data_IF_621889673740
#
_entry.id   IF_621889673740
#
_cell.length_a   1.000
_cell.length_b   1.000
_cell.length_c   1.000
_cell.angle_alpha   90.00
_cell.angle_beta   90.00
_cell.angle_gamma   90.00
#
_symmetry.space_group_name_H-M   'P 1'
#
loop_
_entity.id
_entity.type
_entity.pdbx_description
1 polymer ?
#
# COMPACT_ATOMS: atom_id res chain seq x y z
N UNK A 1 38.67 -29.07 12.13
CA UNK A 1 38.36 -29.86 11.35
C UNK A 1 37.47 -30.90 12.61
N UNK A 2 36.45 -30.32 12.43
CA UNK A 2 35.51 -31.15 13.47
C UNK A 2 34.64 -32.33 12.75
N UNK A 3 34.21 -33.20 13.54
CA UNK A 3 34.15 -35.05 13.20
C UNK A 3 32.51 -34.69 12.30
N UNK A 4 32.78 -34.74 11.10
CA UNK A 4 31.35 -34.24 10.80
C UNK A 4 30.27 -36.07 10.21
N UNK A 5 30.91 -37.13 10.65
CA UNK A 5 30.93 -38.29 10.16
C UNK A 5 29.58 -39.35 11.39
N UNK A 6 29.03 -38.29 12.52
CA UNK A 6 28.65 -38.97 13.27
C UNK A 6 26.80 -38.38 13.07
N UNK A 7 27.08 -37.50 12.72
CA UNK A 7 25.68 -36.68 12.08
C UNK A 7 23.97 -37.68 12.16
N UNK A 8 23.12 -37.79 12.76
CA UNK A 8 21.94 -38.30 12.12
C UNK A 8 20.62 -37.24 12.42
N UNK A 9 19.56 -37.55 11.64
CA UNK A 9 18.33 -37.11 11.37
C UNK A 9 17.57 -37.10 12.84
N UNK A 10 16.99 -36.51 13.50
CA UNK A 10 16.10 -36.71 14.90
C UNK A 10 14.96 -36.96 14.24
N UNK A 11 14.34 -37.23 13.10
CA UNK A 11 13.03 -37.55 12.43
C UNK A 11 12.94 -39.29 12.83
N UNK A 12 14.45 -39.71 12.95
CA UNK A 12 14.68 -41.79 12.74
C UNK A 12 13.73 -41.29 14.36
N UNK A 13 13.30 -40.66 15.26
CA UNK A 13 12.90 -41.06 16.37
C UNK A 13 11.40 -41.63 16.34
N UNK A 14 10.29 -40.79 15.32
CA UNK A 14 9.55 -41.01 14.81
C UNK A 14 9.04 -42.26 13.81
N UNK A 15 10.07 -42.83 13.36
CA UNK A 15 10.10 -44.08 12.59
C UNK A 15 10.22 -45.24 13.57
N UNK A 16 9.44 -46.38 12.70
CA UNK A 16 9.15 -47.57 13.79
C UNK A 16 10.50 -47.88 14.23
N UNK A 17 10.58 -48.68 15.25
CA UNK A 17 12.07 -49.56 15.91
C UNK A 17 12.67 -49.82 15.23
N UNK A 18 12.34 -50.92 14.18
CA UNK A 18 12.99 -51.50 12.83
C UNK A 18 13.76 -50.39 11.98
N UNK A 19 13.85 -49.00 12.00
CA UNK A 19 14.24 -48.41 11.40
C UNK A 19 15.33 -47.30 11.80
N UNK A 20 15.24 -47.53 13.60
CA UNK A 20 15.82 -46.71 14.38
C UNK A 20 17.49 -47.21 14.96
N UNK A 21 17.47 -48.86 14.71
CA UNK A 21 19.03 -49.27 14.69
C UNK A 21 19.81 -49.49 13.72
N UNK A 22 20.74 -49.14 14.38
CA UNK A 22 22.01 -49.67 13.44
C UNK A 22 23.30 -50.23 14.23
N UNK A 23 23.31 -51.54 13.58
CA UNK A 23 24.00 -52.66 14.03
C UNK A 23 25.71 -52.42 14.32
N UNK A 24 26.03 -51.35 13.88
CA UNK A 24 27.43 -50.92 14.01
C UNK A 24 27.75 -49.34 14.32
N UNK A 25 27.38 -49.14 15.09
CA UNK A 25 27.37 -47.52 15.49
C UNK A 25 27.67 -46.68 14.51
N UNK A 26 27.94 -47.06 13.32
CA UNK A 26 27.83 -46.06 11.59
C UNK A 26 26.29 -45.35 11.56
N UNK A 27 26.61 -43.92 11.31
CA UNK A 27 25.06 -43.56 11.11
C UNK A 27 24.07 -44.05 9.55
N UNK A 28 23.00 -44.46 10.37
CA UNK A 28 22.20 -45.26 9.45
C UNK A 28 21.90 -44.51 7.59
N UNK A 29 22.56 -45.24 6.56
CA UNK A 29 22.07 -44.31 5.20
C UNK A 29 20.76 -43.87 5.28
N UNK A 30 19.68 -44.06 6.19
CA UNK A 30 18.13 -43.78 6.42
C UNK A 30 18.39 -42.26 7.08
N UNK A 31 19.24 -42.53 8.14
CA UNK A 31 19.57 -41.51 8.95
C UNK A 31 20.31 -40.28 8.37
N UNK A 32 21.07 -40.68 7.49
CA UNK A 32 21.49 -39.33 6.37
C UNK A 32 21.09 -38.73 5.65
N UNK A 33 20.14 -39.82 5.04
CA UNK A 33 19.31 -39.10 3.69
C UNK A 33 18.20 -38.40 5.13
N UNK A 34 17.45 -38.61 5.57
CA UNK A 34 16.53 -37.77 6.23
C UNK A 34 17.06 -36.47 6.84
N UNK A 35 18.58 -36.44 6.93
CA UNK A 35 18.82 -35.27 7.48
C UNK A 35 19.02 -34.15 6.28
N UNK A 36 18.57 -34.34 4.90
CA UNK A 36 18.26 -33.55 3.77
C UNK A 36 16.81 -33.30 3.96
N UNK A 37 15.71 -33.91 4.38
CA UNK A 37 14.93 -33.67 4.70
C UNK A 37 13.86 -33.02 6.10
N UNK A 38 14.96 -33.15 6.90
CA UNK A 38 14.62 -32.42 8.44
C UNK A 38 14.97 -30.94 8.23
N UNK A 39 16.47 -31.04 7.20
CA UNK A 39 16.87 -29.32 6.67
C UNK A 39 15.45 -28.93 5.75
N UNK A 40 15.32 -29.13 5.04
CA UNK A 40 13.83 -28.97 4.06
C UNK A 40 13.07 -28.54 4.66
N UNK A 41 12.46 -29.56 5.66
CA UNK A 41 10.74 -29.49 6.23
C UNK A 41 11.23 -28.23 7.31
N UNK A 42 12.27 -28.79 7.81
CA UNK A 42 12.35 -27.78 9.58
C UNK A 42 13.17 -27.13 9.52
N UNK A 43 13.86 -27.03 8.90
CA UNK A 43 15.19 -25.80 8.99
C UNK A 43 16.43 -26.17 9.65
N UNK A 44 16.35 -27.22 10.35
CA UNK A 44 17.12 -27.72 11.22
C UNK A 44 18.23 -28.37 10.43
N UNK A 45 19.25 -27.55 9.96
CA UNK A 45 20.63 -27.73 9.33
C UNK A 45 21.65 -26.29 9.36
N UNK A 46 23.39 -26.79 9.13
CA UNK A 46 23.64 -25.87 9.95
C UNK A 46 23.95 -24.65 8.96
N UNK A 47 23.80 -23.55 9.70
CA UNK A 47 24.10 -22.11 8.85
C UNK A 47 25.52 -22.08 8.74
N UNK A 48 25.58 -22.68 7.23
CA UNK A 48 26.95 -22.17 6.79
C UNK A 48 27.23 -20.75 6.76
N UNK A 49 27.87 -20.28 7.71
CA UNK A 49 28.28 -18.67 7.85
C UNK A 49 29.47 -18.00 6.01
N UNK A 50 28.28 -18.14 5.45
CA UNK A 50 29.13 -17.60 4.14
C UNK A 50 29.67 -16.23 4.50
N UNK A 51 31.20 -16.08 4.67
CA UNK A 51 31.57 -14.85 4.91
C UNK A 51 32.21 -14.58 3.23
N UNK A 52 31.12 -13.76 2.41
CA UNK A 52 31.57 -13.23 0.89
C UNK A 52 32.56 -11.70 1.73
N UNK A 53 33.77 -12.35 0.57
CA UNK A 53 34.75 -10.55 0.75
C UNK A 53 33.63 -10.07 -0.65
N UNK A 54 33.40 -8.91 -0.19
CA UNK A 54 33.57 -7.58 -1.42
C UNK A 54 34.61 -7.25 -1.15
N UNK A 55 35.77 -7.58 -2.16
CA UNK A 55 36.98 -6.76 -2.35
C UNK A 55 36.92 -5.05 -3.27
N UNK A 56 35.88 -4.35 -2.71
CA UNK A 56 35.91 -2.78 -2.74
C UNK A 56 35.97 -1.61 -1.93
N UNK A 57 35.43 -2.25 -0.96
CA UNK A 57 35.19 -1.01 0.61
C UNK A 57 35.60 -1.73 1.56
N UNK A 58 36.24 -1.37 2.35
CA UNK A 58 36.56 -2.26 3.71
C UNK A 58 35.36 -2.61 4.86
N UNK A 59 34.24 -2.80 4.13
CA UNK A 59 32.73 -2.70 4.83
C UNK A 59 32.80 -4.46 5.16
N UNK A 60 32.97 -5.50 5.81
CA UNK A 60 32.70 -6.33 5.73
C UNK A 60 31.37 -6.76 6.30
N UNK A 61 30.35 -6.70 5.25
CA UNK A 61 28.86 -7.01 5.85
C UNK A 61 28.75 -8.34 5.60
N UNK A 62 28.52 -8.75 6.71
CA UNK A 62 28.75 -10.74 7.43
C UNK A 62 27.11 -10.83 6.95
N UNK A 63 27.06 -11.32 5.58
CA UNK A 63 25.65 -11.72 5.45
C UNK A 63 25.48 -13.01 5.99
N UNK A 64 24.33 -13.41 6.36
CA UNK A 64 24.25 -15.17 7.40
C UNK A 64 23.37 -15.60 6.25
N UNK A 65 24.06 -16.33 5.10
CA UNK A 65 22.98 -17.22 4.80
C UNK A 65 22.42 -18.53 5.20
N UNK A 66 21.33 -18.13 6.31
CA UNK A 66 20.42 -19.16 6.76
C UNK A 66 19.42 -19.44 6.22
N UNK A 67 19.94 -21.31 5.11
CA UNK A 67 19.21 -21.84 4.89
C UNK A 67 17.66 -21.80 5.70
N UNK A 68 16.65 -21.53 5.41
CA UNK A 68 15.57 -21.66 5.71
C UNK A 68 14.24 -23.05 5.39
N UNK A 69 14.18 -23.84 6.50
CA UNK A 69 13.35 -24.79 6.35
C UNK A 69 11.91 -23.97 5.77
N UNK A 70 11.24 -25.12 4.97
CA UNK A 70 9.76 -25.18 4.28
C UNK A 70 8.57 -24.81 5.68
N UNK A 71 8.75 -25.23 6.65
CA UNK A 71 8.03 -24.92 7.95
C UNK A 71 8.37 -23.32 8.60
N UNK A 72 9.76 -23.07 8.62
CA UNK A 72 9.73 -22.14 9.02
C UNK A 72 9.61 -20.70 7.94
N UNK A 73 9.21 -21.19 7.15
CA UNK A 73 8.91 -20.19 5.93
C UNK A 73 7.32 -20.40 6.02
N UNK A 74 6.69 -20.96 6.12
CA UNK A 74 5.19 -21.20 5.82
C UNK A 74 4.88 -20.33 7.16
N UNK A 75 5.84 -20.90 8.66
CA UNK A 75 4.70 -20.80 10.41
C UNK A 75 5.77 -19.58 10.44
N UNK A 76 7.09 -19.09 9.65
CA UNK A 76 7.54 -18.50 10.77
C UNK A 76 8.64 -18.63 11.87
N UNK A 77 10.07 -17.74 12.01
CA UNK A 77 10.58 -17.79 12.86
C UNK A 77 10.16 -17.57 14.29
N UNK A 78 10.42 -18.69 15.34
CA UNK A 78 10.26 -18.10 15.94
C UNK A 78 11.34 -17.85 17.27
N UNK A 79 11.52 -16.43 17.78
CA UNK A 79 12.39 -16.44 18.80
C UNK A 79 12.18 -16.68 20.23
N UNK A 80 13.28 -16.92 20.93
CA UNK A 80 13.73 -17.50 22.20
C UNK A 80 12.19 -17.15 23.64
N UNK A 81 12.07 -15.94 23.01
CA UNK A 81 10.41 -15.40 23.74
C UNK A 81 9.13 -16.28 23.51
N UNK A 82 9.50 -17.03 22.31
CA UNK A 82 8.09 -17.57 21.90
C UNK A 82 7.21 -16.96 21.56
N UNK A 83 7.32 -15.47 21.39
CA UNK A 83 6.85 -14.70 20.02
C UNK A 83 7.53 -14.78 18.20
N UNK A 84 7.00 -14.79 17.29
CA UNK A 84 7.58 -14.79 16.08
C UNK A 84 8.78 -13.68 16.03
N UNK A 85 9.90 -14.26 15.58
CA UNK A 85 11.14 -13.20 15.03
C UNK A 85 10.35 -12.59 13.47
N UNK A 86 10.30 -13.51 12.65
CA UNK A 86 9.74 -13.00 11.54
C UNK A 86 8.47 -13.93 11.66
N UNK A 87 7.55 -13.26 10.93
CA UNK A 87 6.25 -14.02 10.50
C UNK A 87 6.54 -14.67 9.70
N UNK A 88 5.37 -16.00 9.37
CA UNK A 88 5.47 -17.10 8.25
C UNK A 88 4.84 -16.23 6.89
N UNK A 89 4.41 -17.38 6.22
CA UNK A 89 4.07 -16.91 4.87
C UNK A 89 2.68 -15.76 5.04
N UNK A 90 2.35 -15.72 5.80
CA UNK A 90 0.71 -14.79 6.00
C UNK A 90 1.30 -13.47 6.34
N UNK A 91 2.36 -13.12 6.57
CA UNK A 91 2.66 -11.62 6.68
C UNK A 91 2.78 -10.60 5.49
N UNK A 92 2.84 -11.98 4.14
CA UNK A 92 2.85 -11.28 2.71
C UNK A 92 1.51 -10.97 2.72
N UNK A 93 0.60 -11.68 3.32
CA UNK A 93 -1.05 -11.06 2.90
C UNK A 93 -1.44 -9.79 4.22
N UNK A 94 -0.67 -9.66 4.96
CA UNK A 94 -0.73 -8.04 5.73
C UNK A 94 -0.30 -6.94 5.56
N UNK A 95 -0.63 -5.81 4.91
CA UNK A 95 0.09 -4.53 4.84
C UNK A 95 0.53 -4.01 5.77
N UNK A 96 0.39 -4.39 6.80
CA UNK A 96 0.62 -3.87 8.60
C UNK A 96 1.33 -2.26 8.54
N UNK A 97 0.78 -1.46 8.05
CA UNK A 97 1.52 -0.36 8.10
C UNK A 97 1.67 0.19 10.08
N UNK A 98 0.73 -0.31 10.79
CA UNK A 98 1.10 -0.58 11.81
C UNK A 98 1.94 -1.29 12.52
N UNK A 99 2.49 -2.43 11.62
CA UNK A 99 3.18 -3.97 12.46
C UNK A 99 4.51 -3.41 12.01
N UNK A 100 5.21 -3.89 12.82
CA UNK A 100 6.90 -4.46 12.65
C UNK A 100 7.33 -4.84 11.35
N UNK A 101 8.30 -4.69 10.90
CA UNK A 101 8.99 -5.17 9.33
C UNK A 101 8.33 -6.87 9.28
N UNK A 102 9.06 -7.48 10.52
CA UNK A 102 9.41 -9.04 10.65
C UNK A 102 7.97 -9.64 10.03
N UNK A 103 7.09 -9.13 10.56
CA UNK A 103 5.51 -8.90 10.72
C UNK A 103 4.64 -8.85 9.57
N UNK A 104 5.38 -8.08 8.76
CA UNK A 104 4.09 -7.69 7.61
C UNK A 104 5.15 -7.42 6.25
N UNK A 105 3.77 -7.47 5.04
CA UNK A 105 4.66 -7.50 3.96
C UNK A 105 5.71 -6.71 3.79
N UNK A 106 7.18 -7.28 3.17
CA UNK A 106 7.93 -6.48 2.37
C UNK A 106 7.96 -5.62 1.20
N UNK A 107 8.62 -4.16 1.22
CA UNK A 107 8.34 -3.08 0.41
C UNK A 107 7.79 -3.73 -1.12
N UNK A 108 8.48 -4.45 -1.66
CA UNK A 108 8.74 -4.75 -3.20
C UNK A 108 7.57 -6.09 -3.25
N UNK A 109 6.81 -6.45 -2.18
CA UNK A 109 5.64 -7.25 -2.22
C UNK A 109 4.56 -6.20 -2.41
N UNK A 110 4.25 -4.69 -1.76
CA UNK A 110 3.11 -3.76 -2.15
C UNK A 110 2.50 -4.10 -3.17
N UNK A 111 3.16 -3.79 -4.51
CA UNK A 111 2.70 -3.68 -5.75
C UNK A 111 1.61 -5.10 -6.32
N UNK A 112 2.58 -6.04 -5.72
CA UNK A 112 1.72 -7.66 -5.91
C UNK A 112 0.06 -6.84 -5.02
N UNK A 113 0.49 -6.97 -4.07
CA UNK A 113 -1.07 -6.83 -2.67
C UNK A 113 -1.77 -5.78 -3.77
N UNK A 114 -1.08 -4.67 -4.25
CA UNK A 114 -2.22 -3.68 -4.58
C UNK A 114 -2.73 -4.16 -6.34
N UNK A 115 -2.20 -5.31 -6.79
CA UNK A 115 -2.78 -5.41 -7.75
C UNK A 115 -4.36 -6.73 -7.44
N UNK A 116 -4.14 -7.36 -6.33
CA UNK A 116 -5.53 -8.00 -5.74
C UNK A 116 -6.46 -7.03 -5.19
N UNK A 117 -5.83 -5.64 -4.97
CA UNK A 117 -6.78 -4.60 -4.57
C UNK A 117 -7.60 -3.95 -5.64
N UNK A 118 -7.25 -4.17 -7.04
CA UNK A 118 -7.18 -3.54 -8.29
C UNK A 118 -6.52 -1.78 -7.85
N UNK A 119 -5.55 -1.88 -7.01
CA UNK A 119 -5.24 -0.25 -6.86
C UNK A 119 -3.97 -0.06 -7.79
N UNK A 120 -3.74 0.77 -8.23
CA UNK A 120 -3.09 1.62 -9.09
C UNK A 120 -1.88 2.52 -8.43
N UNK A 121 -0.70 1.65 -7.55
CA UNK A 121 -0.49 2.68 -6.70
C UNK A 121 0.72 3.42 -7.22
N UNK A 122 0.66 4.83 -7.26
CA UNK A 122 1.76 5.49 -7.70
C UNK A 122 3.06 5.09 -7.15
N UNK A 123 3.78 5.36 -8.36
CA UNK A 123 5.35 4.45 -6.95
C UNK A 123 6.21 6.21 -6.53
N UNK A 124 5.71 7.03 -6.96
CA UNK A 124 6.03 8.41 -5.88
C UNK A 124 5.44 8.68 -4.66
N UNK A 125 4.63 7.61 -4.10
CA UNK A 125 3.85 7.22 -2.82
C UNK A 125 4.84 6.60 -1.77
N UNK A 126 5.23 7.38 -0.73
CA UNK A 126 5.97 6.50 0.59
C UNK A 126 5.36 5.33 1.23
N UNK A 127 5.83 4.29 1.07
CA UNK A 127 5.94 2.62 1.41
C UNK A 127 4.43 2.70 2.24
N UNK A 128 4.50 3.30 3.71
CA UNK A 128 3.66 3.53 5.08
C UNK A 128 2.42 3.74 4.36
N UNK A 129 2.27 4.60 3.30
CA UNK A 129 0.93 5.07 2.44
C UNK A 129 0.34 4.49 1.63
N UNK A 130 1.57 3.82 1.22
CA UNK A 130 0.67 2.53 0.04
C UNK A 130 0.14 1.30 0.78
N UNK A 131 0.88 1.27 1.96
CA UNK A 131 0.25 0.29 2.75
C UNK A 131 -0.71 0.53 4.39
N UNK A 132 -0.95 1.47 4.32
CA UNK A 132 -2.35 2.57 4.51
C UNK A 132 -3.65 2.12 3.95
N UNK A 133 -3.07 2.49 2.79
CA UNK A 133 -4.24 2.40 1.54
C UNK A 133 -4.25 1.41 1.04
N UNK A 134 -3.88 0.42 0.91
CA UNK A 134 -3.75 -0.89 0.87
C UNK A 134 -4.91 -1.78 2.01
N UNK A 135 -4.45 -1.54 2.93
CA UNK A 135 -5.51 -1.66 4.16
C UNK A 135 -6.72 -1.11 4.21
N UNK A 136 -7.00 -0.26 3.83
CA UNK A 136 -8.39 0.40 3.50
C UNK A 136 -9.24 0.20 2.15
N UNK A 137 -8.45 -0.28 1.61
CA UNK A 137 -9.12 -0.68 0.06
C UNK A 137 -10.40 -0.89 -0.21
N UNK A 138 -11.13 -2.20 0.74
CA UNK A 138 -12.10 -2.82 0.72
C UNK A 138 -13.16 -2.20 0.90
N UNK A 139 -12.67 -1.30 2.34
CA UNK A 139 -14.08 -0.11 2.66
C UNK A 139 -14.42 1.11 2.39
N UNK A 140 -12.97 1.17 1.78
CA UNK A 140 -13.06 2.37 0.71
C UNK A 140 -13.93 2.25 -0.65
N UNK A 141 -13.83 0.74 -0.88
CA UNK A 141 -14.63 0.51 -2.26
C UNK A 141 -16.24 0.43 -1.97
N UNK A 142 -16.34 -0.42 -0.33
CA UNK A 142 -17.98 -0.25 0.18
C UNK A 142 -18.28 0.92 -0.13
N UNK A 143 -17.41 1.98 0.07
CA UNK A 143 -18.08 3.69 -0.07
C UNK A 143 -18.25 4.35 -1.45
N UNK A 144 -18.24 3.21 -2.54
CA UNK A 144 -17.40 4.15 -3.54
C UNK A 144 -18.74 4.43 -3.86
N UNK A 145 -19.06 5.85 -4.77
CA UNK A 145 -20.36 6.81 -5.08
C UNK A 145 -20.61 7.23 -4.25
N UNK A 146 -20.54 7.41 -3.09
CA UNK A 146 -20.33 8.44 -1.91
C UNK A 146 -19.98 9.76 -1.44
N UNK A 147 -20.33 10.63 -1.23
CA UNK A 147 -19.36 11.75 -0.58
C UNK A 147 -18.35 11.38 -0.09
N UNK A 148 -18.65 10.60 1.06
CA UNK A 148 -17.62 10.39 1.94
C UNK A 148 -16.93 9.42 1.36
N UNK A 149 -17.23 8.48 0.34
CA UNK A 149 -15.91 7.95 -0.14
C UNK A 149 -15.14 8.18 -0.92
N UNK A 150 -15.42 9.59 -1.77
CA UNK A 150 -14.89 10.20 -2.46
C UNK A 150 -13.88 11.69 -1.80
N UNK A 151 -14.71 11.73 -0.56
CA UNK A 151 -13.46 12.87 0.41
C UNK A 151 -12.25 12.10 1.20
N UNK A 152 -12.90 10.61 1.34
CA UNK A 152 -11.83 9.39 2.02
C UNK A 152 -10.69 9.42 1.41
N UNK A 153 -10.83 9.08 -0.29
CA UNK A 153 -10.03 8.80 -1.40
C UNK A 153 -9.31 9.81 -1.54
N UNK A 154 -9.70 11.08 -2.07
CA UNK A 154 -8.85 12.40 -2.40
C UNK A 154 -8.10 12.57 -1.14
N UNK A 155 -8.76 12.23 -0.08
CA UNK A 155 -7.48 12.73 0.95
C UNK A 155 -6.16 11.58 1.29
N UNK A 156 -6.65 10.91 0.93
CA UNK A 156 -5.75 9.40 1.10
C UNK A 156 -4.38 9.94 -0.09
N UNK A 157 -5.27 9.55 -1.64
CA UNK A 157 -4.64 9.48 -2.60
C UNK A 157 -3.71 10.57 -3.22
N UNK A 158 -4.01 11.63 -2.65
CA UNK A 158 -3.44 12.88 -3.03
C UNK A 158 -3.39 13.93 -2.10
N UNK A 159 -3.05 13.17 -0.72
CA UNK A 159 -2.15 14.11 0.25
C UNK A 159 -3.35 15.40 0.82
N UNK A 160 -4.86 15.80 0.66
CA UNK A 160 -5.66 16.94 -0.05
C UNK A 160 -6.22 17.04 1.53
N UNK A 161 -5.84 17.71 2.37
CA UNK A 161 -6.58 18.09 3.91
C UNK A 161 -8.13 18.65 3.30
N UNK A 162 -9.29 18.02 4.12
CA UNK A 162 -10.20 18.18 3.64
C UNK A 162 -10.90 19.69 3.78
N UNK A 163 -10.37 20.61 4.06
CA UNK A 163 -10.14 22.01 3.82
C UNK A 163 -10.13 22.48 2.34
N UNK A 164 -9.37 21.76 1.43
CA UNK A 164 -9.27 22.03 0.58
C UNK A 164 -10.04 21.31 -0.67
N UNK A 165 -11.25 20.53 -0.18
CA UNK A 165 -11.72 20.31 -1.31
C UNK A 165 -13.59 20.43 -0.06
N UNK A 166 -14.40 20.92 -1.37
CA UNK A 166 -15.72 20.84 -1.18
C UNK A 166 -16.75 20.46 -2.13
N UNK A 167 -17.47 19.61 -1.46
CA UNK A 167 -17.94 18.51 -2.45
C UNK A 167 -19.50 19.45 -2.05
N UNK A 168 -20.37 19.25 -3.26
CA UNK A 168 -21.77 19.77 -3.16
C UNK A 168 -22.83 19.32 -4.00
N UNK A 169 -23.50 18.29 -3.35
CA UNK A 169 -24.55 17.45 -3.98
C UNK A 169 -25.87 17.60 -3.58
N UNK A 170 -25.89 19.06 -3.04
CA UNK A 170 -27.15 19.34 -2.91
C UNK A 170 -28.35 19.59 -4.40
N UNK A 171 -29.09 18.31 -4.32
CA UNK A 171 -30.30 18.93 -5.04
C UNK A 171 -31.22 19.64 -5.30
N UNK A 172 -30.70 20.45 -5.53
CA UNK A 172 -31.05 21.66 -6.26
C UNK A 172 -32.68 21.85 -6.53
N UNK A 173 -33.44 20.96 -5.85
CA UNK A 173 -35.03 21.39 -6.37
C UNK A 173 -35.77 22.69 -6.09
N UNK A 174 -36.28 23.04 -7.03
CA UNK A 174 -36.73 24.30 -6.91
C UNK A 174 -37.90 23.61 -5.80
N UNK A 175 -38.27 24.63 -4.84
CA UNK A 175 -39.47 24.39 -4.23
C UNK A 175 -39.89 25.71 -3.90
N UNK A 176 -41.13 25.98 -4.56
CA UNK A 176 -42.09 27.22 -4.45
C UNK A 176 -42.17 27.72 -2.90
N UNK A 177 -41.46 28.75 -2.48
CA UNK A 177 -42.07 29.36 -1.34
C UNK A 177 -40.98 29.62 -0.67
N UNK A 178 -39.66 28.09 -1.13
CA UNK A 178 -38.32 28.37 -0.04
C UNK A 178 -37.20 28.70 -0.63
N UNK A 179 -37.41 28.68 -2.07
CA UNK A 179 -36.06 29.14 -3.07
C UNK A 179 -35.97 30.35 -3.54
N UNK A 180 -34.84 30.83 -3.08
CA UNK A 180 -34.59 32.51 -3.65
C UNK A 180 -34.37 32.41 -5.11
N UNK A 181 -34.72 33.18 -6.20
CA UNK A 181 -34.66 33.22 -7.95
C UNK A 181 -33.37 34.21 -7.83
N UNK A 182 -32.38 33.42 -8.11
CA UNK A 182 -30.38 33.55 -8.69
C UNK A 182 -29.74 33.24 -7.24
N UNK A 183 -30.03 32.82 -6.46
CA UNK A 183 -29.42 32.17 -5.09
C UNK A 183 -29.59 30.99 -5.24
N UNK A 184 -30.33 30.28 -4.87
CA UNK A 184 -31.00 29.21 -4.70
C UNK A 184 -31.25 28.41 -5.94
N UNK A 185 -32.01 28.81 -6.72
CA UNK A 185 -32.75 28.51 -7.87
C UNK A 185 -31.98 27.92 -9.43
N UNK A 186 -32.22 27.04 -9.72
CA UNK A 186 -31.31 26.34 -10.96
C UNK A 186 -32.44 25.79 -12.05
N UNK A 187 -32.43 26.13 -13.02
CA UNK A 187 -33.74 25.90 -14.11
C UNK A 187 -33.64 24.65 -14.66
N UNK A 188 -32.62 24.17 -14.42
CA UNK A 188 -31.87 22.46 -15.12
C UNK A 188 -30.54 22.24 -14.59
N UNK A 189 -30.38 21.61 -13.63
CA UNK A 189 -29.21 20.40 -13.42
C UNK A 189 -29.65 19.43 -13.53
N UNK A 190 -28.61 18.65 -14.28
CA UNK A 190 -29.28 17.30 -14.94
C UNK A 190 -29.30 16.19 -13.43
N UNK A 191 -30.24 15.48 -13.01
CA UNK A 191 -30.37 14.55 -11.63
C UNK A 191 -29.01 13.69 -11.55
N UNK A 192 -28.60 13.60 -10.49
CA UNK A 192 -27.71 12.70 -10.12
C UNK A 192 -25.99 13.78 -10.59
N UNK A 193 -25.82 15.28 -10.04
CA UNK A 193 -24.96 16.16 -10.34
C UNK A 193 -24.35 16.27 -9.13
N UNK A 194 -23.19 16.97 -8.89
CA UNK A 194 -22.27 16.98 -8.06
C UNK A 194 -20.87 17.95 -8.60
N UNK A 195 -21.00 18.85 -7.97
CA UNK A 195 -19.45 19.79 -7.98
C UNK A 195 -18.72 19.75 -6.71
N UNK A 196 -17.46 19.63 -7.33
CA UNK A 196 -16.04 19.41 -6.71
C UNK A 196 -16.25 20.65 -6.71
N UNK A 197 -14.98 21.38 -5.91
CA UNK A 197 -14.39 22.55 -5.76
C UNK A 197 -13.01 22.01 -5.25
N UNK A 198 -11.90 22.64 -5.58
CA UNK A 198 -10.86 22.40 -5.24
C UNK A 198 -9.70 23.35 -5.23
N UNK A 199 -9.43 23.77 -4.15
CA UNK A 199 -8.60 24.85 -3.89
C UNK A 199 -6.86 24.34 -4.19
N UNK A 200 -6.36 24.61 -5.07
CA UNK A 200 -5.08 24.33 -5.53
C UNK A 200 -3.64 25.55 -5.14
N UNK A 201 -2.36 25.12 -5.10
CA UNK A 201 -1.63 26.25 -4.88
C UNK A 201 -0.98 26.66 -6.35
N UNK A 202 -0.39 27.73 -6.52
CA UNK A 202 0.54 27.64 -7.92
C UNK A 202 1.50 26.53 -8.29
N UNK A 203 1.01 26.11 -9.44
CA UNK A 203 2.03 25.12 -9.78
C UNK A 203 1.14 23.82 -9.68
N UNK A 204 0.35 23.38 -9.05
CA UNK A 204 -0.16 22.37 -8.61
C UNK A 204 -1.33 21.48 -9.59
N UNK A 205 -0.90 21.74 -11.15
CA UNK A 205 -1.83 21.27 -12.06
C UNK A 205 -1.49 19.39 -11.94
N UNK A 206 -0.59 19.60 -11.42
CA UNK A 206 -0.47 17.63 -11.66
C UNK A 206 -1.68 16.89 -10.62
N UNK A 207 -2.05 17.91 -9.69
CA UNK A 207 -2.86 17.24 -8.39
C UNK A 207 -4.55 17.56 -9.12
N UNK A 208 -4.56 18.70 -10.08
CA UNK A 208 -5.65 18.66 -10.61
C UNK A 208 -5.91 17.22 -11.71
N UNK A 209 -5.07 16.74 -12.12
CA UNK A 209 -5.40 15.50 -13.20
C UNK A 209 -5.70 14.30 -12.40
N UNK A 210 -4.79 14.45 -11.44
CA UNK A 210 -4.82 12.96 -10.13
C UNK A 210 -6.30 12.84 -9.44
N UNK A 211 -6.38 14.50 -9.29
CA UNK A 211 -8.09 14.00 -8.67
C UNK A 211 -8.90 13.92 -9.30
N UNK A 212 -8.96 14.42 -10.86
CA UNK A 212 -9.57 14.42 -11.79
C UNK A 212 -10.32 12.32 -12.27
N UNK A 213 -9.16 11.94 -12.40
CA UNK A 213 -8.64 10.74 -12.47
C UNK A 213 -9.20 9.86 -11.61
N UNK A 214 -9.17 10.03 -10.42
CA UNK A 214 -10.02 9.48 -9.48
C UNK A 214 -11.42 9.69 -9.10
N UNK A 215 -11.82 10.99 -8.77
CA UNK A 215 -13.23 11.36 -9.88
C UNK A 215 -13.81 10.62 -10.75
N UNK A 216 -13.11 10.39 -11.47
CA UNK A 216 -13.56 9.27 -12.90
C UNK A 216 -13.70 7.86 -12.73
N UNK A 217 -12.75 7.48 -11.68
CA UNK A 217 -12.69 6.09 -11.64
C UNK A 217 -14.24 5.48 -10.26
N UNK A 218 -14.05 7.01 -9.36
CA UNK A 218 -15.23 6.87 -8.30
C UNK A 218 -16.48 6.67 -8.36
N UNK A 219 -16.74 7.36 -9.36
CA UNK A 219 -18.64 8.09 -10.03
C UNK A 219 -19.15 7.59 -10.61
N UNK A 220 -20.56 6.78 -9.82
CA UNK A 220 -21.31 6.19 -10.34
C UNK A 220 -21.21 6.49 -12.13
N UNK A 221 -21.91 5.33 -12.96
CA UNK A 221 -21.78 5.76 -14.58
C UNK A 221 -22.55 6.65 -15.31
N UNK A 222 -23.74 6.70 -14.30
CA UNK A 222 -25.08 7.16 -14.18
C UNK A 222 -25.03 9.00 -13.75
N UNK A 223 -24.08 9.53 -12.97
CA UNK A 223 -23.54 10.67 -12.09
C UNK A 223 -22.37 11.62 -12.62
N UNK A 224 -22.75 12.78 -12.93
CA UNK A 224 -22.12 13.54 -13.78
C UNK A 224 -21.50 14.62 -12.70
N UNK A 225 -20.41 15.55 -12.66
CA UNK A 225 -19.71 16.45 -12.20
C UNK A 225 -19.02 17.62 -12.60
N UNK A 226 -18.79 18.28 -12.05
CA UNK A 226 -17.76 19.69 -12.44
C UNK A 226 -16.65 19.93 -11.32
N UNK A 227 -15.56 19.73 -11.85
CA UNK A 227 -14.55 20.20 -10.96
C UNK A 227 -13.92 21.83 -11.43
N UNK A 228 -14.15 22.53 -10.17
CA UNK A 228 -13.86 23.95 -10.00
C UNK A 228 -12.51 24.12 -9.51
N UNK A 229 -10.91 24.66 -10.32
CA UNK A 229 -10.35 24.91 -9.19
C UNK A 229 -10.65 26.07 -8.85
N UNK A 230 -10.07 26.21 -7.48
CA UNK A 230 -10.10 27.34 -6.54
C UNK A 230 -8.96 27.84 -6.30
N UNK A 231 -8.68 29.10 -5.96
CA UNK A 231 -7.44 29.49 -5.67
C UNK A 231 -6.39 30.14 -6.11
N UNK A 232 -6.49 29.81 -7.91
CA UNK A 232 -6.19 30.38 -8.20
C UNK A 232 -6.41 31.58 -8.96
N UNK A 233 -5.67 32.57 -8.98
CA UNK A 233 -6.84 34.18 -9.79
C UNK A 233 -6.85 34.28 -11.33
N UNK A 234 -6.69 32.71 -11.88
CA UNK A 234 -6.77 33.24 -13.12
C UNK A 234 -6.61 31.39 -13.49
N UNK A 235 -8.12 31.28 -14.17
CA UNK A 235 -8.38 29.78 -15.00
C UNK A 235 -8.41 30.07 -16.40
N UNK A 236 -7.51 30.01 -17.75
CA UNK A 236 -7.76 30.30 -18.77
C UNK A 236 -8.62 29.38 -19.28
N UNK A 237 -9.68 30.05 -20.08
CA UNK A 237 -11.67 29.38 -20.18
C UNK A 237 -12.38 29.24 -19.50
N UNK A 238 -12.64 29.48 -18.16
CA UNK A 238 -13.24 29.07 -17.16
C UNK A 238 -13.59 30.61 -16.70
N UNK A 239 -12.92 31.79 -16.50
CA UNK A 239 -13.14 32.97 -15.79
C UNK A 239 -14.09 33.54 -16.82
N UNK A 240 -15.01 34.28 -16.13
CA UNK A 240 -15.83 35.81 -16.45
C UNK A 240 -15.26 36.83 -16.30
N UNK A 241 -14.54 37.56 -17.54
CA UNK A 241 -13.65 38.55 -17.10
C UNK A 241 -14.73 40.07 -16.55
N UNK A 242 -14.52 40.47 -15.85
CA UNK A 242 -15.26 41.58 -14.83
C UNK A 242 -16.40 41.10 -13.32
N UNK A 243 -16.00 39.88 -13.45
CA UNK A 243 -17.08 39.68 -12.19
C UNK A 243 -15.86 39.38 -10.70
N UNK A 244 -14.89 38.27 -11.19
CA UNK A 244 -13.82 37.28 -10.43
C UNK A 244 -12.48 38.25 -10.61
N UNK A 245 -12.26 39.25 -11.43
CA UNK A 245 -11.20 40.08 -12.18
C UNK A 245 -11.05 41.35 -11.40
N UNK A 246 -9.91 41.92 -10.64
CA UNK A 246 -9.64 42.52 -10.25
C UNK A 246 -8.20 43.19 -10.86
N UNK A 247 -8.42 43.72 -12.03
CA UNK A 247 -7.17 44.00 -13.05
C UNK A 247 -6.36 44.58 -12.28
N UNK A 248 -4.94 44.44 -11.92
CA UNK A 248 -4.34 45.57 -11.36
C UNK A 248 -3.45 46.26 -12.75
N UNK A 249 -3.58 47.45 -12.65
CA UNK A 249 -2.51 48.71 -13.62
C UNK A 249 -1.37 48.57 -12.99
N UNK A 250 -0.68 47.96 -14.01
CA UNK A 250 0.77 47.83 -13.83
C UNK A 250 1.00 49.51 -14.12
N UNK A 251 1.31 50.28 -13.52
CA UNK A 251 2.03 51.63 -13.62
C UNK A 251 3.44 51.54 -14.08
N UNK A 252 4.06 51.17 -15.48
CA UNK A 252 5.21 50.87 -15.89
C UNK A 252 5.84 52.86 -15.61
N UNK A 253 6.37 52.98 -14.67
CA UNK A 253 7.40 53.94 -14.34
C UNK A 253 8.72 53.78 -14.75
N UNK A 254 9.08 54.12 -16.37
CA UNK A 254 10.24 54.84 -17.04
C UNK A 254 10.83 56.09 -16.51
N UNK A 255 11.27 55.96 -15.52
CA UNK A 255 12.46 57.03 -15.47
C UNK A 255 14.08 56.55 -15.47
#
# INVERSE_FOLDING_TARGET
MTDQTSQQSSYLRYLPAIYQKTDDGEPSALGKLLLVFEHILTGVGEVEDKEVENSAEGNKDTYRERIFGLEEILDGIRGEDGDYAVSGIWRYFDPGPLAKNDHRAPDEFLPWLAKWVALTLRQDLEYDFQREFIAKAIRLYRKRGTRQGLEEMLRILVKLESENIEIDERERSFTVGKSRLGVDTYISVPPHWFLVKLRLGRGDWHKYQAVKAIIESEKPAHTQYDLIPTGLAFIVGQSKLGVETVLGTSKDDYE
#
